data_IF_242154767472
#
_entry.id   IF_242154767472
#
_cell.length_a   1.000
_cell.length_b   1.000
_cell.length_c   1.000
_cell.angle_alpha   90.00
_cell.angle_beta   90.00
_cell.angle_gamma   90.00
#
_symmetry.space_group_name_H-M   'P 1'
#
loop_
_entity.id
_entity.type
_entity.pdbx_description
1 polymer ?
#
# COMPACT_ATOMS: atom_id res chain seq x y z
N UNK A 1 -4.53 12.49 -2.13
CA UNK A 1 -3.32 13.57 -1.91
C UNK A 1 -2.09 13.61 -3.15
N UNK A 2 -1.20 14.22 -2.86
CA UNK A 2 0.18 14.36 -3.68
C UNK A 2 1.49 14.16 -3.17
N UNK A 3 2.04 13.30 -3.53
CA UNK A 3 3.42 12.70 -2.80
C UNK A 3 4.52 13.49 -3.75
N UNK A 4 5.13 13.47 -3.41
CA UNK A 4 6.69 14.20 -3.90
C UNK A 4 7.70 12.65 -3.79
N UNK A 5 7.44 12.00 -4.84
CA UNK A 5 8.41 10.62 -4.65
C UNK A 5 10.05 11.49 -4.65
N UNK A 6 10.48 12.25 -5.29
CA UNK A 6 12.00 12.55 -5.50
C UNK A 6 12.72 12.95 -4.01
N UNK A 7 11.44 13.32 -2.70
CA UNK A 7 11.40 13.74 -1.58
C UNK A 7 11.09 12.60 -0.32
N UNK A 8 11.15 11.12 -0.96
CA UNK A 8 10.74 10.09 -0.59
C UNK A 8 12.10 10.20 1.01
N UNK A 9 11.27 9.79 2.22
CA UNK A 9 12.19 9.81 3.47
C UNK A 9 13.17 8.50 3.25
N UNK A 10 14.34 8.22 3.93
CA UNK A 10 14.93 7.16 3.87
C UNK A 10 14.18 5.70 4.43
N UNK A 11 14.06 4.74 3.87
CA UNK A 11 13.63 4.01 4.76
C UNK A 11 14.07 2.71 4.92
N UNK A 12 15.63 2.84 5.17
CA UNK A 12 16.27 1.84 5.86
C UNK A 12 16.11 1.79 7.46
N UNK A 13 16.10 2.68 8.12
CA UNK A 13 15.89 2.47 9.57
C UNK A 13 14.61 1.89 9.70
N UNK A 14 13.06 1.93 8.98
CA UNK A 14 11.76 1.54 9.42
C UNK A 14 12.08 0.19 8.86
N UNK A 15 12.54 -0.01 7.69
CA UNK A 15 12.67 -1.62 7.63
C UNK A 15 13.59 -2.49 8.46
N UNK A 16 14.67 -1.46 9.04
CA UNK A 16 15.70 -2.08 10.10
C UNK A 16 14.50 -2.65 11.43
N UNK A 17 13.46 -1.91 11.92
CA UNK A 17 12.74 -2.14 12.73
C UNK A 17 11.90 -3.23 12.33
N UNK A 18 11.53 -3.19 11.71
CA UNK A 18 10.48 -4.50 10.81
C UNK A 18 11.39 -5.71 10.86
N UNK A 19 12.45 -5.69 10.68
CA UNK A 19 13.03 -6.83 11.02
C UNK A 19 13.62 -7.36 12.02
N UNK A 20 13.58 -6.42 12.74
CA UNK A 20 13.99 -6.69 14.56
C UNK A 20 12.93 -7.21 15.16
N UNK A 21 11.20 -6.74 14.54
CA UNK A 21 10.44 -7.49 15.06
C UNK A 21 10.06 -8.84 14.03
N UNK A 22 10.89 -9.40 13.62
CA UNK A 22 10.28 -10.70 12.38
C UNK A 22 9.34 -10.34 11.03
N UNK A 23 9.21 -9.22 11.33
CA UNK A 23 8.52 -8.86 9.88
C UNK A 23 9.09 -8.24 8.65
N UNK A 24 8.70 -9.21 7.70
CA UNK A 24 9.26 -8.87 6.16
C UNK A 24 8.14 -8.44 5.23
N UNK A 25 9.12 -7.20 4.64
CA UNK A 25 8.26 -6.12 3.67
C UNK A 25 8.93 -6.78 2.30
N UNK A 26 7.76 -7.23 1.74
CA UNK A 26 8.70 -7.65 0.18
C UNK A 26 6.96 -7.30 -1.05
N UNK A 27 7.71 -7.93 -1.71
CA UNK A 27 6.54 -8.12 -2.84
C UNK A 27 5.79 -9.77 -2.94
N UNK A 28 4.84 -9.80 -2.95
CA UNK A 28 3.85 -11.17 -3.18
C UNK A 28 4.36 -11.43 -4.63
N UNK A 29 4.45 -13.17 -4.44
CA UNK A 29 4.33 -13.97 -5.54
C UNK A 29 3.39 -14.68 -5.74
N UNK A 30 3.37 -14.86 -7.55
CA UNK A 30 1.81 -15.68 -7.99
C UNK A 30 1.80 -16.47 -7.32
N UNK A 31 2.29 -17.46 -6.50
CA UNK A 31 1.65 -18.79 -5.91
C UNK A 31 0.91 -18.15 -4.42
N UNK A 32 1.28 -17.06 -3.91
CA UNK A 32 0.63 -16.23 -2.61
C UNK A 32 -0.89 -15.81 -3.27
N UNK A 33 -1.36 -15.48 -4.46
CA UNK A 33 -2.29 -14.50 -5.12
C UNK A 33 -3.46 -15.24 -4.33
N UNK A 34 -3.91 -16.50 -4.31
CA UNK A 34 -5.27 -16.43 -3.55
C UNK A 34 -5.38 -16.62 -2.18
N UNK A 35 -4.10 -16.76 -1.32
CA UNK A 35 -4.22 -16.38 0.18
C UNK A 35 -4.35 -15.00 1.05
N UNK A 36 -3.22 -14.03 -0.62
CA UNK A 36 -3.03 -12.64 -0.43
C UNK A 36 -4.72 -12.21 -0.18
N UNK A 37 -5.26 -12.77 -1.49
CA UNK A 37 -6.76 -11.74 -2.36
C UNK A 37 -8.04 -12.70 -1.51
N UNK A 38 -7.73 -13.98 -0.39
CA UNK A 38 -8.68 -13.93 0.89
C UNK A 38 -9.05 -13.46 1.79
N UNK A 39 -7.67 -13.21 2.57
CA UNK A 39 -7.39 -11.99 3.25
C UNK A 39 -7.53 -10.97 3.15
N UNK A 40 -7.46 -10.00 2.45
CA UNK A 40 -7.89 -8.77 2.11
C UNK A 40 -9.13 -8.85 1.86
N UNK A 41 -9.88 -9.46 1.20
CA UNK A 41 -11.43 -9.57 0.92
C UNK A 41 -12.15 -9.75 2.55
N UNK A 42 -11.42 -10.91 3.28
CA UNK A 42 -12.01 -10.96 4.77
C UNK A 42 -12.13 -9.28 5.49
N UNK A 43 -10.89 -9.46 5.30
CA UNK A 43 -10.28 -8.16 6.64
C UNK A 43 -10.98 -6.50 5.83
N UNK A 44 -11.17 -6.77 4.61
CA UNK A 44 -11.44 -4.93 3.54
C UNK A 44 -12.13 -5.46 2.81
N UNK A 45 -12.69 -6.26 2.57
CA UNK A 45 -14.03 -6.70 1.61
C UNK A 45 -13.47 -6.29 0.03
N UNK A 46 -14.32 -6.92 -0.93
CA UNK A 46 -14.49 -6.85 -2.35
C UNK A 46 -13.71 -6.03 -2.72
N UNK A 47 -13.63 -4.89 -2.59
CA UNK A 47 -13.06 -3.66 -3.52
C UNK A 47 -12.16 -3.59 -3.62
N UNK A 48 -11.03 -4.18 -2.09
CA UNK A 48 -9.76 -3.82 -1.99
C UNK A 48 -9.01 -5.29 -2.76
N UNK A 49 -9.41 -6.12 -2.27
CA UNK A 49 -9.35 -7.65 -2.91
C UNK A 49 -9.05 -7.14 -4.88
N UNK A 50 -10.29 -6.52 -5.26
CA UNK A 50 -10.58 -6.92 -7.26
C UNK A 50 -8.81 -5.43 -7.09
N UNK A 51 -8.75 -4.76 -6.36
CA UNK A 51 -7.60 -3.62 -6.71
C UNK A 51 -6.20 -4.58 -6.63
N UNK A 52 -6.22 -5.00 -5.31
CA UNK A 52 -4.96 -6.42 -5.40
C UNK A 52 -4.58 -6.96 -6.38
N UNK A 53 -5.85 -7.82 -6.70
CA UNK A 53 -5.64 -8.35 -8.11
C UNK A 53 -5.19 -7.56 -9.33
N UNK A 54 -5.27 -6.88 -9.64
CA UNK A 54 -4.69 -5.88 -10.65
C UNK A 54 -3.18 -5.75 -9.88
N UNK A 55 -2.92 -5.68 -9.16
CA UNK A 55 -1.77 -5.26 -8.39
C UNK A 55 -0.93 -6.50 -8.77
N UNK A 56 -1.37 -7.37 -7.86
CA UNK A 56 -0.98 -9.00 -8.15
C UNK A 56 -0.43 -9.31 -9.87
N UNK A 57 -1.49 -9.09 -10.76
CA UNK A 57 -1.07 -9.17 -12.12
C UNK A 57 -0.14 -8.25 -13.45
N UNK A 58 0.15 -7.68 -12.19
CA UNK A 58 1.30 -6.33 -12.66
C UNK A 58 2.61 -7.37 -13.14
N UNK A 59 3.48 -7.09 -13.86
CA UNK A 59 4.64 -7.77 -13.67
C UNK A 59 6.29 -6.29 -13.89
N UNK A 60 6.69 -6.57 -12.78
CA UNK A 60 6.72 -7.82 -11.31
C UNK A 60 4.94 -7.10 -10.38
N UNK A 61 4.66 -7.99 -9.66
CA UNK A 61 3.94 -7.34 -8.63
C UNK A 61 3.93 -6.41 -8.17
N UNK A 62 3.00 -5.59 -8.10
CA UNK A 62 3.14 -4.25 -7.53
C UNK A 62 2.00 -4.43 -6.28
N UNK A 63 1.89 -5.46 -5.45
CA UNK A 63 1.22 -5.74 -3.97
C UNK A 63 2.51 -6.39 -3.36
N UNK A 64 2.84 -5.37 -2.43
CA UNK A 64 3.17 -5.47 -1.41
C UNK A 64 2.54 -6.63 0.01
N UNK A 65 3.29 -7.12 0.57
CA UNK A 65 3.16 -7.39 1.51
C UNK A 65 3.96 -7.35 2.81
N UNK A 66 3.22 -7.55 4.12
CA UNK A 66 4.07 -7.42 5.19
C UNK A 66 4.03 -9.19 5.82
N UNK A 67 4.58 -9.56 6.17
CA UNK A 67 4.93 -11.08 6.90
C UNK A 67 5.37 -11.25 8.02
N UNK A 68 4.49 -11.68 8.99
CA UNK A 68 5.11 -12.57 9.92
C UNK A 68 5.97 -13.54 9.85
N UNK A 69 7.20 -13.46 10.00
CA UNK A 69 7.91 -15.01 9.67
C UNK A 69 7.77 -15.83 10.55
N UNK A 70 7.60 -15.22 11.92
CA UNK A 70 7.50 -16.68 12.81
C UNK A 70 6.26 -17.66 12.62
N UNK A 71 4.94 -16.66 12.04
CA UNK A 71 3.67 -17.73 11.73
C UNK A 71 3.81 -17.56 10.59
N UNK A 72 4.55 -17.65 9.45
CA UNK A 72 4.26 -17.22 8.04
C UNK A 72 2.96 -17.03 7.77
N UNK A 73 2.67 -15.79 8.00
CA UNK A 73 0.98 -15.19 7.79
C UNK A 73 1.12 -13.60 7.67
N UNK A 74 -0.01 -13.14 6.47
CA UNK A 74 0.23 -11.79 5.97
C UNK A 74 -0.55 -11.07 7.12
N UNK A 75 0.07 -9.92 7.30
CA UNK A 75 -0.46 -8.97 8.28
C UNK A 75 -1.13 -7.65 8.50
N UNK A 76 -0.05 -7.22 6.86
CA UNK A 76 -0.44 -6.15 5.84
C UNK A 76 -0.02 -5.70 4.76
N UNK A 77 -0.61 -4.89 3.90
CA UNK A 77 -0.76 -4.96 2.54
C UNK A 77 -0.26 -3.35 1.83
N UNK A 78 -0.24 -3.27 1.19
CA UNK A 78 0.24 -2.17 0.28
C UNK A 78 -0.27 -1.90 -1.33
N UNK A 79 -0.47 -2.04 -1.98
CA UNK A 79 -0.88 -2.01 -3.89
C UNK A 79 -0.36 -0.64 -4.44
N UNK A 80 0.14 -0.41 -5.49
CA UNK A 80 0.77 0.68 -6.33
C UNK A 80 0.10 0.07 -7.96
N UNK A 81 -0.21 1.13 -8.92
CA UNK A 81 -0.76 0.84 -10.23
C UNK A 81 -1.52 -0.20 -10.06
N UNK A 82 -3.03 -0.41 -9.25
CA UNK A 82 -3.74 -0.67 -9.32
C UNK A 82 -5.14 -0.41 -9.68
N UNK A 83 -5.43 0.77 -9.26
CA UNK A 83 -6.77 1.33 -9.50
C UNK A 83 -6.25 2.45 -10.83
N UNK A 84 -5.61 3.38 -10.61
CA UNK A 84 -5.08 4.12 -11.79
C UNK A 84 -3.16 4.34 -11.48
N UNK A 85 -2.81 4.32 -12.98
CA UNK A 85 -1.37 4.86 -13.26
C UNK A 85 -0.66 5.61 -11.68
N UNK A 86 0.18 5.78 -11.15
CA UNK A 86 0.59 6.74 -10.55
C UNK A 86 0.09 6.52 -9.10
N UNK A 87 -1.04 5.67 -9.03
CA UNK A 87 -1.86 5.57 -7.61
C UNK A 87 -1.49 4.63 -6.63
N UNK A 88 -1.00 5.12 -5.21
CA UNK A 88 -0.94 4.55 -4.53
C UNK A 88 -2.35 4.05 -3.72
N UNK A 89 -2.26 2.78 -2.69
CA UNK A 89 -3.51 2.35 -2.53
C UNK A 89 -4.43 1.03 -3.37
N UNK A 90 -5.21 0.15 -3.02
CA UNK A 90 -5.00 0.49 -1.20
C UNK A 90 -4.46 -0.26 -0.42
N UNK A 91 -4.49 0.18 1.03
CA UNK A 91 -3.13 -0.19 1.83
C UNK A 91 -4.19 -0.37 3.15
N UNK A 92 -3.25 -1.33 3.76
CA UNK A 92 -4.41 -2.09 5.24
C UNK A 92 -3.29 -2.65 6.28
N UNK A 93 -3.62 -2.89 7.23
CA UNK A 93 -2.64 -3.66 8.29
C UNK A 93 -3.88 -4.37 9.56
N UNK A 94 -3.50 -5.41 9.33
CA UNK A 94 -4.56 -6.52 10.56
C UNK A 94 -4.39 -5.49 11.76
N UNK A 95 -5.57 -5.29 12.26
CA UNK A 95 -5.45 -4.58 13.50
C UNK A 95 -4.92 -4.88 14.75
N UNK A 96 -4.81 -6.32 14.77
CA UNK A 96 -4.08 -7.19 16.11
C UNK A 96 -2.48 -6.02 15.63
N UNK A 97 -1.85 -5.70 14.72
CA UNK A 97 -0.42 -5.37 14.44
C UNK A 97 -0.17 -3.76 14.11
N UNK A 98 -1.18 -3.85 14.85
CA UNK A 98 -1.23 -1.82 14.79
C UNK A 98 -0.33 -0.94 15.37
N UNK A 99 0.12 -0.05 15.41
CA UNK A 99 1.03 0.76 16.05
C UNK A 99 2.49 0.46 16.15
N UNK A 100 3.04 -0.20 15.35
CA UNK A 100 4.37 -1.06 15.04
C UNK A 100 5.19 -0.39 13.90
N UNK A 101 4.53 0.44 13.08
CA UNK A 101 5.36 0.81 12.16
C UNK A 101 4.88 0.07 10.64
N UNK A 102 4.54 -1.16 11.02
CA UNK A 102 3.98 -1.90 9.35
C UNK A 102 3.50 -0.84 7.95
N UNK A 103 2.61 0.14 8.38
CA UNK A 103 1.65 0.82 7.20
C UNK A 103 2.75 1.85 6.94
N UNK A 104 3.81 2.52 7.86
CA UNK A 104 4.45 3.35 7.30
C UNK A 104 5.75 2.33 6.39
N UNK A 105 6.25 1.51 7.17
CA UNK A 105 7.30 0.68 6.03
C UNK A 105 6.46 -0.40 5.02
N UNK A 106 5.34 -0.63 4.61
CA UNK A 106 4.55 -0.73 3.37
C UNK A 106 4.01 0.88 2.65
N UNK A 107 4.11 1.46 3.24
CA UNK A 107 3.95 3.24 2.12
C UNK A 107 5.17 2.91 1.74
N UNK A 108 6.50 2.94 2.48
CA UNK A 108 7.50 3.55 1.29
C UNK A 108 7.98 2.74 0.84
N UNK A 109 7.81 1.32 1.16
CA UNK A 109 7.89 0.36 -0.13
C UNK A 109 7.46 0.22 -1.54
N UNK A 110 6.27 0.63 -1.31
CA UNK A 110 5.15 1.14 -2.34
C UNK A 110 5.40 1.93 -2.91
N UNK A 111 5.81 3.57 -2.38
CA UNK A 111 6.48 4.87 -3.09
C UNK A 111 7.72 4.60 -3.87
N UNK A 112 8.23 3.83 -3.13
CA UNK A 112 9.56 3.50 -3.76
C UNK A 112 10.00 2.71 -5.34
N UNK A 113 8.59 1.69 -5.01
CA UNK A 113 8.46 1.35 -6.29
C UNK A 113 7.62 2.10 -7.62
N UNK A 114 7.04 3.00 -7.18
CA UNK A 114 6.40 3.91 -8.43
C UNK A 114 7.71 5.11 -8.63
N UNK A 115 8.66 5.43 -7.92
CA UNK A 115 9.57 6.29 -8.40
C UNK A 115 10.64 5.48 -9.14
N UNK A 116 10.50 4.00 -8.44
CA UNK A 116 11.76 3.61 -9.26
C UNK A 116 11.21 3.33 -10.91
N UNK A 117 9.83 2.79 -10.74
CA UNK A 117 9.42 3.02 -12.37
C UNK A 117 9.20 4.61 -13.20
N UNK A 118 10.04 5.22 -12.24
CA UNK A 118 10.11 6.97 -12.88
C UNK A 118 8.77 7.94 -13.23
N UNK A 119 7.84 7.27 -11.84
CA UNK A 119 7.22 8.64 -11.78
C UNK A 119 7.77 10.00 -11.01
N UNK A 120 7.76 11.06 -11.01
CA UNK A 120 8.11 12.21 -9.96
C UNK A 120 7.11 12.66 -8.86
N UNK A 121 6.08 12.37 -9.14
CA UNK A 121 4.46 12.42 -7.84
C UNK A 121 3.94 10.92 -7.86
N UNK A 122 3.19 10.95 -6.51
CA UNK A 122 2.28 9.93 -6.29
C UNK A 122 1.15 10.29 -6.02
N UNK A 123 -0.24 10.07 -6.37
CA UNK A 123 -1.19 10.11 -5.75
C UNK A 123 -2.02 9.06 -5.01
N UNK A 124 -2.29 9.69 -3.97
CA UNK A 124 -2.97 8.70 -2.89
C UNK A 124 -4.63 8.55 -3.16
N UNK A 125 -5.18 8.23 -3.83
CA UNK A 125 -6.29 7.96 -4.01
C UNK A 125 -7.38 7.43 -2.96
N UNK A 126 -8.44 8.39 -2.32
CA UNK A 126 -9.37 7.94 -1.29
C UNK A 126 -8.62 8.26 0.08
N UNK A 127 -7.93 8.83 0.19
CA UNK A 127 -6.90 9.19 1.60
C UNK A 127 -7.70 9.16 2.37
N UNK A 128 -8.16 8.22 3.68
CA UNK A 128 -8.65 7.73 4.82
C UNK A 128 -7.64 8.80 6.04
N UNK A 129 -6.49 8.53 6.46
CA UNK A 129 -5.97 9.45 7.81
C UNK A 129 -4.75 10.14 7.25
N UNK A 130 -5.58 11.76 6.57
CA UNK A 130 -4.74 12.15 5.81
C UNK A 130 -3.18 13.09 6.97
N UNK A 131 -3.23 12.69 7.76
CA UNK A 131 -2.23 13.28 9.08
C UNK A 131 -0.94 12.54 8.73
N UNK A 132 -1.67 11.04 8.67
CA UNK A 132 -0.54 10.20 8.51
C UNK A 132 0.12 10.12 7.52
N UNK A 133 -0.57 10.31 6.64
CA UNK A 133 0.34 10.33 4.92
C UNK A 133 1.42 11.76 4.69
N UNK A 134 0.25 12.78 5.26
CA UNK A 134 1.35 14.19 5.74
C UNK A 134 2.50 13.78 6.26
N UNK A 135 2.36 13.32 7.51
CA UNK A 135 3.81 13.01 8.87
C UNK A 135 5.09 12.20 8.12
N UNK A 136 4.26 11.16 7.38
CA UNK A 136 5.11 10.33 7.10
C UNK A 136 6.27 9.86 6.01
N UNK A 137 5.40 11.05 4.68
CA UNK A 137 5.56 11.45 3.18
C UNK A 137 5.51 12.58 2.60
N UNK A 138 5.24 13.67 3.95
CA UNK A 138 5.00 14.91 3.38
C UNK A 138 3.98 15.32 2.38
N UNK A 139 2.93 14.46 2.00
CA UNK A 139 1.58 13.90 1.41
C UNK A 139 0.74 15.37 1.70
N UNK A 140 0.33 16.03 0.34
CA UNK A 140 -0.64 17.31 0.77
C UNK A 140 -1.57 17.76 0.12
N UNK A 141 -2.84 17.83 0.11
CA UNK A 141 -4.21 17.21 -0.50
C UNK A 141 -4.01 18.17 -1.19
N UNK A 142 -4.71 17.17 -2.37
CA UNK A 142 -5.50 18.00 -3.92
C UNK A 142 -6.51 18.54 -3.55
N UNK A 143 -6.59 19.73 -4.28
CA UNK A 143 -8.38 20.56 -3.50
C UNK A 143 -9.35 20.22 -4.88
N UNK A 144 -9.74 20.31 -4.40
CA UNK A 144 -11.79 19.78 -5.22
C UNK A 144 -11.33 18.45 -5.94
N UNK A 145 -10.50 17.71 -5.59
CA UNK A 145 -10.36 15.97 -5.62
C UNK A 145 -11.21 14.85 -5.33
N UNK A 146 -12.66 15.28 -4.19
CA UNK A 146 -12.89 14.44 -3.96
C UNK A 146 -14.68 14.43 -4.42
N UNK A 147 -15.42 13.44 -4.67
CA UNK A 147 -14.94 11.80 -4.55
C UNK A 147 -13.63 11.25 -5.84
N UNK A 148 -13.54 12.64 -6.54
CA UNK A 148 -12.08 12.12 -7.79
C UNK A 148 -12.50 10.94 -8.68
N UNK A 149 -11.71 10.36 -8.47
CA UNK A 149 -12.21 8.89 -9.89
C UNK A 149 -12.91 8.23 -9.26
N UNK A 150 -13.32 7.91 -8.24
CA UNK A 150 -14.31 7.57 -7.68
C UNK A 150 -16.05 7.76 -8.10
N UNK A 151 -16.10 9.11 -8.63
CA UNK A 151 -17.63 9.38 -8.76
C UNK A 151 -18.02 8.70 -9.71
N UNK A 152 -19.09 8.16 -9.33
CA UNK A 152 -20.26 7.03 -10.14
C UNK A 152 -19.94 5.67 -10.14
N UNK A 153 -18.88 5.17 -8.94
CA UNK A 153 -19.01 4.20 -9.22
C UNK A 153 -20.00 3.44 -8.81
N UNK A 154 -20.23 1.83 -9.47
CA UNK A 154 -21.34 0.98 -9.34
C UNK A 154 -21.81 0.74 -7.78
N UNK A 155 -22.58 0.89 -7.91
CA UNK A 155 -23.31 0.26 -6.54
C UNK A 155 -24.43 -1.09 -6.43
N UNK A 156 -24.01 -1.70 -5.57
CA UNK A 156 -25.10 -3.24 -5.49
C UNK A 156 -26.10 -2.78 -4.69
#
# INVERSE_FOLDING_TARGET
MLVRLYDLPDSRPIMAEMAAQGITIRRAIAPEKHIVLDWIREAFGEGWASEADVAMCNQPSTCFIAVDEEKKQIVGFACVEATYKDFFGPTGVDPAYRGRGIGKALLLAALECLRGLGYGYAVIGGAGPVEFYAKAVGAIPIPDSAPGIYRGMLKR
#
